data_IF_707756494427
#
_entry.id   IF_707756494427
#
_cell.length_a   1.000
_cell.length_b   1.000
_cell.length_c   1.000
_cell.angle_alpha   90.00
_cell.angle_beta   90.00
_cell.angle_gamma   90.00
#
_symmetry.space_group_name_H-M   'P 1'
#
loop_
_entity.id
_entity.type
_entity.pdbx_description
1 polymer ?
#
# COMPACT_ATOMS: atom_id res chain seq x y z
N UNK A 1 -55.87 84.16 -50.16
CA UNK A 1 -54.63 85.12 -49.12
C UNK A 1 -54.05 84.38 -48.01
N UNK A 2 -55.19 84.48 -46.26
CA UNK A 2 -54.60 83.74 -45.48
C UNK A 2 -54.28 82.27 -45.68
N UNK A 3 -55.19 81.72 -46.13
CA UNK A 3 -54.62 80.01 -45.98
C UNK A 3 -53.52 79.44 -46.54
N UNK A 4 -53.02 80.44 -47.54
CA UNK A 4 -51.96 79.31 -48.60
C UNK A 4 -50.12 79.89 -47.23
N UNK A 5 -50.93 81.12 -46.77
CA UNK A 5 -49.55 81.69 -45.35
C UNK A 5 -49.57 80.24 -44.38
N UNK A 6 -50.67 79.92 -44.25
CA UNK A 6 -50.74 78.55 -42.48
C UNK A 6 -50.09 77.56 -43.58
N UNK A 7 -50.62 77.16 -44.51
CA UNK A 7 -50.33 75.81 -44.88
C UNK A 7 -48.81 75.82 -45.14
N UNK A 8 -48.33 77.10 -45.56
CA UNK A 8 -46.85 76.91 -46.13
C UNK A 8 -46.06 76.59 -44.73
N UNK A 9 -46.50 77.57 -43.73
CA UNK A 9 -46.14 77.60 -42.78
C UNK A 9 -46.28 76.12 -41.78
N UNK A 10 -47.19 75.19 -41.20
CA UNK A 10 -47.35 73.87 -41.54
C UNK A 10 -46.49 72.77 -41.84
N UNK A 11 -46.25 73.43 -43.11
CA UNK A 11 -45.13 72.40 -43.52
C UNK A 11 -43.78 72.64 -43.82
N UNK A 12 -43.44 73.74 -43.36
CA UNK A 12 -42.15 74.18 -42.93
C UNK A 12 -42.31 73.37 -41.39
N UNK A 13 -43.26 73.99 -40.35
CA UNK A 13 -43.15 73.12 -38.98
C UNK A 13 -42.72 71.70 -39.30
N UNK A 14 -43.56 70.96 -39.74
CA UNK A 14 -43.24 69.56 -40.13
C UNK A 14 -41.87 69.39 -41.17
N UNK A 15 -41.56 70.19 -41.58
CA UNK A 15 -40.13 69.76 -42.19
C UNK A 15 -38.97 69.43 -40.98
N UNK A 16 -38.98 70.74 -40.40
CA UNK A 16 -38.56 71.01 -39.04
C UNK A 16 -38.39 70.07 -37.75
N UNK A 17 -39.56 69.54 -37.26
CA UNK A 17 -40.03 68.70 -36.52
C UNK A 17 -39.39 67.08 -37.02
N UNK A 18 -39.53 67.14 -38.47
CA UNK A 18 -38.88 65.79 -39.07
C UNK A 18 -37.70 65.73 -38.94
N UNK A 19 -36.78 66.61 -39.32
CA UNK A 19 -35.27 67.18 -39.10
C UNK A 19 -35.16 66.55 -37.66
N UNK A 20 -35.41 67.44 -36.85
CA UNK A 20 -35.03 67.33 -35.12
C UNK A 20 -35.31 65.91 -35.03
N UNK A 21 -36.32 65.07 -35.35
CA UNK A 21 -36.14 63.58 -35.26
C UNK A 21 -35.44 62.68 -35.71
N UNK A 22 -35.11 62.73 -36.68
CA UNK A 22 -33.80 62.20 -37.54
C UNK A 22 -33.04 62.41 -36.72
N UNK A 23 -32.30 63.97 -36.58
CA UNK A 23 -31.24 64.28 -35.85
C UNK A 23 -31.17 63.58 -34.57
N UNK A 24 -32.05 63.47 -34.07
CA UNK A 24 -32.16 63.04 -32.45
C UNK A 24 -31.94 61.21 -32.27
N UNK A 25 -32.63 60.86 -33.31
CA UNK A 25 -32.23 59.12 -33.44
C UNK A 25 -30.98 58.96 -34.26
N UNK A 26 -30.57 59.67 -34.86
CA UNK A 26 -28.85 59.83 -35.28
C UNK A 26 -27.96 59.99 -34.31
N UNK A 27 -28.00 60.91 -33.25
CA UNK A 27 -26.89 61.11 -31.98
C UNK A 27 -27.55 59.50 -31.15
N UNK A 28 -28.99 59.41 -31.10
CA UNK A 28 -29.01 57.71 -30.19
C UNK A 28 -28.76 56.88 -30.43
N UNK A 29 -28.37 56.66 -32.35
CA UNK A 29 -28.08 55.38 -32.44
C UNK A 29 -26.70 55.43 -32.91
N UNK A 30 -25.48 56.33 -32.80
CA UNK A 30 -24.24 56.80 -32.88
C UNK A 30 -23.93 56.75 -30.97
N UNK A 31 -24.56 56.62 -30.21
CA UNK A 31 -24.40 56.78 -28.67
C UNK A 31 -24.36 54.99 -28.61
N UNK A 32 -25.63 54.24 -29.29
CA UNK A 32 -26.00 52.73 -28.69
C UNK A 32 -24.63 52.57 -29.19
N UNK A 33 -24.23 52.34 -30.62
CA UNK A 33 -22.98 51.82 -31.39
C UNK A 33 -21.46 52.20 -30.46
N UNK A 34 -21.67 53.60 -30.01
CA UNK A 34 -20.41 53.38 -29.27
C UNK A 34 -20.21 52.33 -27.73
N UNK A 35 -21.38 52.47 -27.47
CA UNK A 35 -21.64 51.10 -25.94
C UNK A 35 -21.13 50.20 -26.33
N UNK A 36 -22.02 49.53 -27.77
CA UNK A 36 -22.17 48.22 -27.97
C UNK A 36 -20.71 47.97 -28.59
N UNK A 37 -19.67 48.70 -29.17
CA UNK A 37 -18.57 48.42 -29.57
C UNK A 37 -17.62 48.51 -28.45
N UNK A 38 -17.65 49.07 -27.28
CA UNK A 38 -16.86 49.20 -26.08
C UNK A 38 -17.35 47.50 -25.50
N UNK A 39 -18.43 47.58 -24.91
CA UNK A 39 -18.78 46.10 -24.32
C UNK A 39 -18.58 44.62 -25.10
N UNK A 40 -18.46 44.87 -26.43
CA UNK A 40 -17.54 43.78 -27.54
C UNK A 40 -16.20 43.78 -27.52
N UNK A 41 -15.72 45.09 -27.18
CA UNK A 41 -13.92 45.21 -26.73
C UNK A 41 -13.59 44.85 -25.77
N UNK A 42 -14.52 44.75 -24.35
CA UNK A 42 -14.15 44.28 -23.12
C UNK A 42 -14.44 42.60 -23.27
N UNK A 43 -15.88 42.52 -23.51
CA UNK A 43 -15.48 41.10 -23.92
C UNK A 43 -14.91 39.98 -24.82
N UNK A 44 -14.28 40.97 -25.71
CA UNK A 44 -13.36 39.95 -26.50
C UNK A 44 -12.18 40.01 -26.09
N UNK A 45 -11.70 41.18 -25.12
CA UNK A 45 -10.21 41.08 -24.08
C UNK A 45 -9.95 39.93 -22.65
N UNK A 46 -11.22 40.11 -22.43
CA UNK A 46 -11.61 39.40 -21.19
C UNK A 46 -12.05 37.53 -21.66
N UNK A 47 -11.99 37.42 -22.61
CA UNK A 47 -12.14 36.11 -23.91
C UNK A 47 -10.78 35.95 -24.33
N UNK A 48 -10.07 36.59 -24.36
CA UNK A 48 -8.53 36.62 -24.66
C UNK A 48 -7.48 36.31 -24.01
N UNK A 49 -7.57 36.96 -22.90
CA UNK A 49 -7.46 36.12 -21.32
C UNK A 49 -7.80 35.38 -20.94
N UNK A 50 -8.70 35.10 -21.14
CA UNK A 50 -9.10 33.49 -20.07
C UNK A 50 -8.78 32.29 -21.00
N UNK A 51 -8.42 32.63 -22.20
CA UNK A 51 -7.88 31.77 -23.27
C UNK A 51 -6.48 30.97 -23.09
N UNK A 52 -5.85 32.46 -22.89
CA UNK A 52 -4.45 32.18 -22.73
C UNK A 52 -3.99 31.90 -21.28
N UNK A 53 -4.96 31.78 -20.23
CA UNK A 53 -5.00 31.13 -18.83
C UNK A 53 -4.97 29.83 -19.37
N UNK A 54 -5.91 29.06 -19.54
CA UNK A 54 -6.51 27.98 -19.81
C UNK A 54 -5.69 27.31 -20.82
N UNK A 55 -5.16 28.21 -21.63
CA UNK A 55 -3.90 27.37 -22.64
C UNK A 55 -2.50 27.14 -21.58
N UNK A 56 -2.15 27.73 -20.55
CA UNK A 56 -1.19 27.59 -19.62
C UNK A 56 -1.45 26.10 -18.98
N UNK A 57 -2.79 26.25 -18.49
CA UNK A 57 -3.00 25.13 -17.75
C UNK A 57 -3.14 23.52 -18.41
N UNK A 58 -3.58 23.81 -19.41
CA UNK A 58 -3.16 22.50 -20.29
C UNK A 58 -2.15 22.21 -20.78
N UNK A 59 -1.20 23.39 -20.76
CA UNK A 59 0.42 22.66 -20.72
C UNK A 59 0.82 22.17 -19.74
N UNK A 60 0.69 23.32 -18.65
CA UNK A 60 1.02 22.43 -16.74
C UNK A 60 0.28 21.40 -17.20
N UNK A 61 -0.57 20.87 -17.60
CA UNK A 61 -1.27 19.43 -17.18
C UNK A 61 -0.83 18.49 -17.90
N UNK A 62 -0.59 18.62 -19.65
CA UNK A 62 0.02 17.56 -20.36
C UNK A 62 1.63 17.70 -20.13
N UNK A 63 2.35 18.51 -19.06
CA UNK A 63 4.05 18.47 -18.99
C UNK A 63 3.82 17.35 -17.79
N UNK A 64 2.82 17.71 -16.84
CA UNK A 64 2.16 16.62 -15.81
C UNK A 64 1.90 15.21 -16.19
N UNK A 65 0.99 14.92 -17.20
CA UNK A 65 1.13 13.73 -17.84
C UNK A 65 1.99 13.29 -18.20
N UNK A 66 3.32 13.34 -18.80
CA UNK A 66 4.20 12.88 -19.42
C UNK A 66 5.04 13.06 -18.18
N UNK A 67 5.31 13.77 -17.47
CA UNK A 67 6.39 13.26 -16.21
C UNK A 67 5.99 12.19 -15.69
N UNK A 68 4.54 11.76 -15.57
CA UNK A 68 4.14 10.57 -14.52
C UNK A 68 4.01 9.31 -15.28
N UNK A 69 3.52 9.76 -16.90
CA UNK A 69 3.83 8.27 -17.46
C UNK A 69 5.67 8.00 -17.62
N UNK A 70 6.24 9.07 -17.41
CA UNK A 70 7.89 8.92 -17.53
C UNK A 70 8.45 7.74 -16.14
N UNK A 71 7.91 8.52 -15.10
CA UNK A 71 7.65 8.08 -13.75
C UNK A 71 7.26 6.27 -13.67
N UNK A 72 5.68 6.27 -14.67
CA UNK A 72 5.64 4.61 -14.50
C UNK A 72 5.99 3.94 -14.98
N UNK A 73 6.64 4.17 -16.09
CA UNK A 73 7.98 3.16 -17.17
C UNK A 73 8.97 3.40 -16.33
N UNK A 74 9.64 4.23 -15.54
CA UNK A 74 10.45 3.98 -14.73
C UNK A 74 10.78 2.58 -13.86
N UNK A 75 9.54 3.10 -13.07
CA UNK A 75 8.94 2.02 -11.95
C UNK A 75 8.72 1.05 -12.55
N UNK A 76 8.05 0.32 -13.78
CA UNK A 76 7.93 -0.55 -14.72
C UNK A 76 9.84 -1.65 -14.86
N UNK A 77 10.67 -0.60 -15.71
CA UNK A 77 11.48 -0.43 -15.77
C UNK A 77 12.16 -1.52 -14.31
N UNK A 78 12.44 -0.59 -13.22
CA UNK A 78 13.11 -1.13 -11.95
C UNK A 78 12.48 -2.50 -11.42
N UNK A 79 10.92 -2.27 -11.41
CA UNK A 79 10.58 -4.04 -11.17
C UNK A 79 10.73 -4.61 -12.06
N UNK A 80 11.17 -4.77 -13.07
CA UNK A 80 11.34 -5.38 -14.40
C UNK A 80 13.34 -6.26 -14.00
N UNK A 81 14.06 -5.41 -13.81
CA UNK A 81 15.20 -5.23 -13.29
C UNK A 81 15.19 -6.16 -11.70
N UNK A 82 14.45 -5.63 -11.10
CA UNK A 82 14.70 -5.92 -9.60
C UNK A 82 14.12 -8.06 -9.93
N UNK A 83 13.18 -8.22 -10.74
CA UNK A 83 12.67 -9.62 -10.95
C UNK A 83 13.50 -10.35 -11.90
N UNK A 84 14.85 -9.58 -12.76
CA UNK A 84 15.32 -10.06 -13.61
C UNK A 84 17.07 -10.32 -12.86
N UNK A 85 17.18 -9.82 -11.93
CA UNK A 85 18.27 -9.63 -10.94
C UNK A 85 18.02 -10.65 -9.62
N UNK A 86 16.49 -10.87 -8.95
CA UNK A 86 16.45 -11.72 -8.33
C UNK A 86 16.09 -13.24 -8.48
N UNK A 87 15.48 -13.05 -9.43
CA UNK A 87 15.21 -14.74 -10.07
C UNK A 87 16.72 -15.40 -10.18
N UNK A 88 17.61 -15.17 -10.83
CA UNK A 88 18.76 -15.95 -10.96
C UNK A 88 19.27 -16.19 -9.77
N UNK A 89 19.51 -14.92 -8.80
CA UNK A 89 20.43 -15.11 -7.68
C UNK A 89 19.65 -16.16 -6.30
N UNK A 90 18.00 -16.60 -6.71
CA UNK A 90 17.91 -17.44 -5.69
C UNK A 90 17.79 -18.78 -6.84
N UNK A 91 17.83 -19.09 -7.95
CA UNK A 91 18.06 -20.11 -8.82
C UNK A 91 16.42 -20.69 -9.63
N UNK A 92 15.46 -19.49 -9.13
CA UNK A 92 14.60 -19.62 -9.80
C UNK A 92 14.54 -19.80 -11.36
N UNK A 93 13.39 -20.52 -12.13
CA UNK A 93 13.43 -20.11 -13.53
C UNK A 93 11.74 -19.84 -13.69
N UNK A 94 11.46 -19.08 -14.61
CA UNK A 94 9.66 -18.74 -14.64
C UNK A 94 9.03 -19.26 -14.69
N UNK A 95 9.51 -21.03 -15.28
CA UNK A 95 8.53 -22.33 -15.16
C UNK A 95 8.47 -22.86 -13.65
N UNK A 96 9.69 -22.54 -12.81
CA UNK A 96 9.64 -22.88 -11.48
C UNK A 96 8.93 -22.06 -10.69
N UNK A 97 9.10 -20.68 -10.94
CA UNK A 97 7.92 -19.88 -10.06
C UNK A 97 6.39 -20.14 -10.89
N UNK A 98 6.02 -20.78 -11.62
CA UNK A 98 4.87 -21.35 -11.84
C UNK A 98 4.13 -22.52 -10.92
N UNK A 99 5.16 -23.19 -11.10
CA UNK A 99 5.10 -24.49 -10.75
C UNK A 99 5.12 -24.22 -8.60
N UNK A 100 6.21 -23.52 -8.35
CA UNK A 100 6.10 -22.99 -7.10
C UNK A 100 4.56 -22.74 -6.65
N UNK A 101 4.38 -21.86 -7.59
CA UNK A 101 3.04 -20.67 -6.94
C UNK A 101 1.77 -21.97 -6.36
N UNK A 102 2.18 -23.12 -7.21
CA UNK A 102 0.89 -24.22 -7.03
C UNK A 102 1.44 -25.33 -6.13
N UNK A 103 2.57 -25.30 -5.19
CA UNK A 103 3.18 -25.62 -4.42
C UNK A 103 2.23 -25.21 -2.91
N UNK A 104 1.65 -26.57 -2.19
CA UNK A 104 1.11 -26.39 -0.75
C UNK A 104 2.32 -25.79 -0.28
N UNK A 105 3.02 -26.10 -0.22
CA UNK A 105 4.72 -25.39 0.59
C UNK A 105 4.23 -23.74 0.43
N UNK A 106 4.02 -23.21 -1.04
CA UNK A 106 4.27 -21.78 -1.06
C UNK A 106 2.66 -21.34 -0.46
N UNK A 107 1.62 -21.69 -0.68
CA UNK A 107 0.39 -21.30 0.07
C UNK A 107 0.44 -21.61 1.19
N UNK A 108 1.36 -22.64 2.01
CA UNK A 108 1.59 -22.66 3.76
C UNK A 108 2.12 -21.24 4.26
N UNK A 109 3.14 -20.87 3.12
CA UNK A 109 4.30 -19.76 3.57
C UNK A 109 3.29 -18.19 3.29
N UNK A 110 2.73 -18.15 2.26
CA UNK A 110 1.76 -16.99 1.65
C UNK A 110 0.98 -16.90 2.89
N UNK A 111 0.15 -17.87 3.80
CA UNK A 111 -1.00 -17.88 4.57
C UNK A 111 -0.39 -17.26 5.86
N UNK A 112 1.00 -18.10 6.10
CA UNK A 112 1.72 -17.67 7.39
C UNK A 112 2.09 -16.09 7.17
N UNK A 113 2.72 -15.86 6.57
CA UNK A 113 2.76 -14.29 5.87
C UNK A 113 1.98 -13.00 6.24
N UNK A 114 0.46 -13.63 5.68
CA UNK A 114 -0.46 -12.75 6.00
C UNK A 114 -0.83 -13.12 7.32
N UNK A 115 -1.39 -13.84 8.30
CA UNK A 115 -1.31 -13.82 9.36
C UNK A 115 -0.35 -13.43 10.28
N UNK A 116 1.04 -13.71 9.91
CA UNK A 116 1.73 -13.22 10.51
C UNK A 116 1.91 -11.40 10.26
N UNK A 117 1.32 -10.54 9.51
CA UNK A 117 1.17 -9.69 9.39
C UNK A 117 -0.10 -9.08 9.74
N UNK A 118 -1.21 -9.26 9.77
CA UNK A 118 -2.37 -9.12 10.86
C UNK A 118 -1.64 -9.04 11.98
N UNK A 119 -1.20 -10.13 12.60
CA UNK A 119 -0.86 -10.08 13.75
C UNK A 119 -0.16 -8.77 14.62
N UNK A 120 1.09 -8.90 13.91
CA UNK A 120 2.11 -7.14 13.73
C UNK A 120 1.30 -6.00 13.89
N UNK A 121 0.53 -5.78 13.44
CA UNK A 121 -0.62 -5.03 13.24
C UNK A 121 -1.23 -4.79 15.05
N UNK A 122 -1.14 -5.28 15.56
CA UNK A 122 -2.04 -5.19 17.13
C UNK A 122 -1.08 -5.75 18.46
N UNK A 123 0.13 -6.32 17.82
CA UNK A 123 0.82 -6.92 18.86
C UNK A 123 2.04 -6.97 18.32
N UNK A 124 3.46 -6.65 19.38
CA UNK A 124 4.35 -6.38 18.97
C UNK A 124 5.42 -7.27 19.84
N UNK A 125 6.70 -7.41 19.30
CA UNK A 125 7.56 -8.51 19.92
C UNK A 125 7.76 -8.27 21.30
N UNK A 126 7.33 -8.96 22.53
CA UNK A 126 8.30 -8.68 24.03
C UNK A 126 9.35 -8.42 24.05
N UNK A 127 10.15 -7.51 24.04
CA UNK A 127 11.48 -7.42 24.73
C UNK A 127 11.94 -8.24 25.89
N UNK A 128 11.19 -9.10 26.71
CA UNK A 128 11.36 -9.92 27.86
C UNK A 128 11.84 -11.39 27.52
N UNK A 129 10.73 -11.52 26.44
CA UNK A 129 11.06 -13.12 25.87
C UNK A 129 12.13 -13.07 24.51
N UNK A 130 12.61 -14.80 25.01
CA UNK A 130 13.86 -14.73 24.83
C UNK A 130 13.57 -16.07 23.95
N UNK A 131 14.21 -15.58 22.52
CA UNK A 131 13.97 -16.71 21.47
C UNK A 131 14.90 -17.71 21.56
N UNK A 132 15.01 -18.59 21.90
CA UNK A 132 16.38 -20.01 22.01
C UNK A 132 16.04 -20.65 20.24
N UNK A 133 16.97 -20.75 19.28
CA UNK A 133 16.46 -21.49 17.99
C UNK A 133 18.30 -22.42 18.15
N UNK A 134 17.53 -24.03 18.66
CA UNK A 134 18.12 -24.83 18.43
C UNK A 134 19.32 -25.13 17.01
N UNK A 135 20.10 -24.69 16.04
CA UNK A 135 20.25 -24.63 15.13
C UNK A 135 21.08 -26.12 14.49
N UNK A 136 20.21 -26.21 13.55
CA UNK A 136 20.65 -27.68 12.58
C UNK A 136 21.38 -27.72 11.37
N UNK A 137 21.97 -28.49 10.78
CA UNK A 137 22.37 -28.75 9.41
C UNK A 137 21.52 -28.75 8.60
N UNK A 138 20.53 -29.45 8.46
CA UNK A 138 19.36 -29.46 8.07
C UNK A 138 18.42 -28.14 7.86
N UNK A 139 18.75 -27.40 8.55
CA UNK A 139 17.83 -26.13 8.48
C UNK A 139 18.71 -24.91 7.78
N UNK A 140 17.55 -24.12 6.76
CA UNK A 140 18.74 -23.36 6.30
C UNK A 140 18.86 -22.36 7.22
N UNK A 141 19.88 -21.85 6.73
CA UNK A 141 20.28 -20.51 7.77
C UNK A 141 19.24 -18.77 7.62
N UNK A 142 18.42 -18.77 6.30
CA UNK A 142 17.33 -17.72 6.60
C UNK A 142 16.49 -17.89 7.90
N UNK A 143 16.25 -19.37 8.35
CA UNK A 143 15.39 -19.44 9.02
C UNK A 143 15.86 -18.47 10.55
N UNK A 144 17.03 -18.83 10.84
CA UNK A 144 17.78 -17.95 11.86
C UNK A 144 17.71 -16.48 11.41
N UNK A 145 18.11 -16.07 10.74
CA UNK A 145 17.70 -14.42 9.91
C UNK A 145 16.32 -14.25 10.36
N UNK A 146 15.72 -14.68 9.97
CA UNK A 146 13.90 -14.39 10.13
C UNK A 146 13.81 -14.19 11.21
N UNK A 147 13.91 -15.31 12.23
CA UNK A 147 13.74 -15.53 13.59
C UNK A 147 14.56 -13.78 14.55
N UNK A 148 15.58 -13.71 13.66
CA UNK A 148 16.62 -12.57 14.47
C UNK A 148 15.97 -10.81 14.27
N UNK A 149 15.50 -11.04 13.16
CA UNK A 149 14.91 -10.03 12.43
C UNK A 149 13.33 -9.61 12.91
N UNK A 150 12.84 -10.68 14.09
CA UNK A 150 11.53 -10.80 15.07
C UNK A 150 11.87 -9.33 15.82
N UNK A 151 12.60 -8.65 16.13
CA UNK A 151 12.79 -7.97 17.54
C UNK A 151 13.13 -8.27 18.86
N UNK A 152 12.90 -9.80 19.08
CA UNK A 152 13.28 -10.21 20.11
C UNK A 152 14.91 -10.09 20.37
N UNK A 153 14.97 -10.95 21.96
CA UNK A 153 16.45 -10.99 21.97
C UNK A 153 16.44 -12.58 21.59
N UNK A 154 17.26 -12.73 20.89
CA UNK A 154 17.83 -13.88 19.96
C UNK A 154 18.97 -14.38 20.68
N UNK A 155 19.26 -16.22 20.77
CA UNK A 155 19.75 -16.66 21.20
C UNK A 155 19.87 -17.88 19.96
N UNK A 156 20.95 -18.29 20.09
CA UNK A 156 21.30 -19.71 18.79
C UNK A 156 22.62 -20.44 19.44
N UNK A 157 21.73 -21.74 19.25
CA UNK A 157 22.69 -22.81 20.22
C UNK A 157 22.45 -23.64 19.58
N UNK A 158 23.67 -24.77 19.87
CA UNK A 158 23.89 -26.10 18.80
C UNK A 158 22.86 -27.29 19.31
N UNK A 159 22.52 -27.93 18.98
CA UNK A 159 21.28 -28.81 19.02
C UNK A 159 22.70 -30.09 19.71
N UNK A 160 21.60 -30.53 20.60
CA UNK A 160 22.15 -31.50 21.43
C UNK A 160 22.93 -32.75 20.30
N UNK A 161 23.67 -33.88 20.37
CA UNK A 161 24.18 -34.47 19.24
C UNK A 161 23.08 -35.47 19.18
N UNK A 162 22.41 -35.61 19.63
CA UNK A 162 21.03 -36.61 19.87
C UNK A 162 19.84 -35.82 18.55
N UNK A 163 20.01 -34.82 18.91
CA UNK A 163 18.84 -33.73 18.00
C UNK A 163 19.56 -33.12 16.75
N UNK A 164 20.53 -33.05 16.78
CA UNK A 164 21.09 -32.59 15.60
C UNK A 164 20.99 -32.97 14.16
N UNK A 165 20.38 -34.37 14.07
CA UNK A 165 19.95 -35.28 13.01
C UNK A 165 17.98 -34.95 12.40
N UNK A 166 17.80 -34.50 13.69
CA UNK A 166 16.24 -34.69 13.78
C UNK A 166 16.08 -33.05 13.49
N UNK A 167 14.83 -32.85 12.32
CA UNK A 167 14.58 -31.56 11.45
C UNK A 167 13.53 -30.65 13.05
N UNK A 168 13.76 -29.38 12.81
CA UNK A 168 13.06 -29.02 13.71
C UNK A 168 11.56 -28.97 13.55
N UNK A 169 10.98 -29.55 14.45
CA UNK A 169 9.51 -29.83 14.31
C UNK A 169 8.72 -29.07 15.73
N UNK A 170 9.59 -28.75 17.08
CA UNK A 170 8.73 -28.39 17.93
C UNK A 170 9.02 -26.70 18.53
N UNK A 171 8.25 -26.56 19.02
CA UNK A 171 8.17 -25.19 19.95
C UNK A 171 7.52 -25.68 21.18
N UNK A 172 8.39 -24.72 21.99
CA UNK A 172 8.35 -24.73 23.64
C UNK A 172 8.11 -23.18 24.08
N UNK A 173 7.09 -22.97 24.72
CA UNK A 173 7.11 -21.61 25.74
C UNK A 173 6.87 -21.51 27.07
N UNK A 174 7.46 -20.44 27.57
CA UNK A 174 7.40 -20.12 28.98
C UNK A 174 6.07 -19.67 29.45
N UNK A 175 5.77 -19.69 30.56
CA UNK A 175 4.16 -19.62 31.58
C UNK A 175 4.44 -17.87 31.43
N UNK A 176 5.13 -17.22 31.12
CA UNK A 176 5.27 -15.38 31.06
C UNK A 176 5.23 -14.94 29.42
N UNK A 177 5.65 -16.16 28.65
CA UNK A 177 5.44 -15.50 27.14
C UNK A 177 4.27 -15.38 26.84
N UNK A 178 3.61 -13.93 26.21
CA UNK A 178 2.58 -13.99 25.53
C UNK A 178 2.30 -14.43 24.57
N UNK A 179 0.85 -15.19 24.61
CA UNK A 179 0.31 -16.36 23.49
C UNK A 179 0.95 -15.32 22.06
N UNK A 180 1.00 -14.28 21.53
CA UNK A 180 0.72 -13.53 20.31
C UNK A 180 2.78 -13.97 20.11
N UNK A 181 3.53 -14.01 21.12
CA UNK A 181 4.55 -14.12 21.16
C UNK A 181 5.20 -15.69 20.18
N UNK A 182 4.30 -16.03 20.83
CA UNK A 182 4.59 -17.54 20.55
C UNK A 182 4.20 -17.79 19.46
N UNK A 183 3.00 -17.55 18.51
CA UNK A 183 1.95 -16.89 17.77
C UNK A 183 3.03 -16.60 16.31
N UNK A 184 4.05 -15.46 16.43
CA UNK A 184 4.75 -15.07 15.93
C UNK A 184 5.97 -15.67 15.72
N UNK A 185 6.31 -16.78 16.54
CA UNK A 185 7.84 -16.99 16.25
C UNK A 185 7.19 -18.44 15.37
N UNK A 186 6.28 -19.36 15.50
CA UNK A 186 6.07 -20.36 15.31
C UNK A 186 5.32 -19.72 13.85
N UNK A 187 5.12 -18.87 13.34
CA UNK A 187 4.28 -17.76 11.56
C UNK A 187 5.24 -18.06 11.01
N UNK A 188 6.19 -17.26 11.99
CA UNK A 188 7.79 -17.00 11.04
C UNK A 188 8.27 -18.26 10.30
N UNK A 189 8.02 -19.31 11.69
CA UNK A 189 9.28 -21.14 11.14
C UNK A 189 7.75 -21.30 10.32
N UNK A 190 6.86 -21.07 10.44
CA UNK A 190 6.21 -22.01 8.56
C UNK A 190 6.14 -20.95 7.95
N UNK A 191 6.12 -19.82 7.77
CA UNK A 191 6.89 -18.83 7.04
C UNK A 191 7.91 -19.09 5.81
N UNK A 192 8.72 -19.80 6.89
CA UNK A 192 10.36 -20.00 6.19
C UNK A 192 10.09 -21.78 5.95
N UNK A 193 9.14 -22.42 5.89
CA UNK A 193 8.78 -23.70 5.33
C UNK A 193 9.23 -24.81 6.39
N UNK A 194 9.35 -24.34 7.57
CA UNK A 194 9.51 -25.52 9.01
C UNK A 194 8.59 -25.99 8.87
N UNK A 195 8.75 -27.17 8.77
CA UNK A 195 7.16 -28.62 9.41
C UNK A 195 7.34 -28.28 10.63
N UNK A 196 6.63 -27.44 11.40
CA UNK A 196 6.67 -27.73 13.09
C UNK A 196 5.55 -28.49 13.57
N UNK A 197 4.98 -29.57 14.46
CA UNK A 197 3.93 -30.10 14.58
C UNK A 197 3.18 -29.92 15.82
N UNK A 198 4.35 -29.11 16.77
CA UNK A 198 3.30 -28.88 17.88
C UNK A 198 3.87 -27.61 18.23
N UNK A 199 3.14 -27.11 19.37
CA UNK A 199 3.37 -25.60 19.82
C UNK A 199 2.93 -26.37 21.51
N UNK A 200 4.19 -26.12 22.56
CA UNK A 200 3.75 -26.56 23.61
C UNK A 200 4.14 -25.18 24.89
N UNK A 201 3.66 -25.38 25.93
CA UNK A 201 3.90 -24.72 27.10
C UNK A 201 4.98 -25.76 27.58
N UNK A 202 6.06 -25.02 28.28
CA UNK A 202 6.80 -26.14 29.56
C UNK A 202 6.11 -26.48 30.27
N UNK A 203 6.79 -27.69 30.47
CA UNK A 203 5.96 -28.18 31.70
C UNK A 203 6.72 -26.88 33.47
N UNK A 204 5.78 -26.87 34.25
CA UNK A 204 5.60 -26.45 35.00
C UNK A 204 6.50 -27.39 35.96
N UNK A 205 7.78 -26.19 36.14
CA UNK A 205 8.70 -27.14 37.57
C UNK A 205 8.62 -26.61 38.77
N UNK A 206 7.84 -27.66 39.48
CA UNK A 206 7.38 -27.28 41.30
C UNK A 206 8.65 -26.50 41.85
N UNK A 207 9.94 -26.79 41.70
CA UNK A 207 10.62 -27.06 42.58
C UNK A 207 11.78 -25.42 41.82
N UNK A 208 11.19 -25.01 40.98
CA UNK A 208 12.09 -23.92 39.82
C UNK A 208 10.96 -22.96 39.41
N UNK A 209 9.57 -22.16 39.60
CA UNK A 209 8.22 -21.64 38.69
C UNK A 209 9.37 -20.52 38.06
N UNK A 210 10.81 -20.16 38.28
CA UNK A 210 11.00 -19.30 37.70
C UNK A 210 11.54 -20.02 36.26
N UNK A 211 11.85 -21.04 36.20
CA UNK A 211 12.47 -22.21 35.29
C UNK A 211 12.00 -21.71 33.82
N UNK A 212 12.63 -21.13 32.45
CA UNK A 212 12.07 -20.74 31.11
C UNK A 212 11.03 -20.24 31.51
N UNK A 213 10.66 -19.26 32.46
CA UNK A 213 9.29 -18.28 32.12
C UNK A 213 9.06 -17.25 30.64
N UNK A 214 10.12 -17.15 30.81
CA UNK A 214 9.74 -15.87 29.47
C UNK A 214 10.77 -16.38 28.42
N UNK A 215 10.96 -17.97 28.13
CA UNK A 215 11.65 -18.75 26.88
C UNK A 215 10.68 -18.71 26.26
N UNK A 216 11.24 -18.88 24.93
CA UNK A 216 10.75 -19.80 23.62
C UNK A 216 11.76 -20.95 22.95
N UNK A 217 11.58 -22.12 22.83
CA UNK A 217 12.56 -23.05 22.60
C UNK A 217 12.20 -23.33 21.13
N UNK A 218 13.09 -23.14 20.57
CA UNK A 218 12.58 -24.11 18.78
C UNK A 218 13.52 -25.02 18.52
N UNK A 219 13.09 -26.39 18.30
CA UNK A 219 13.87 -27.17 18.22
C UNK A 219 13.37 -28.89 17.63
N UNK A 220 13.60 -29.80 17.90
CA UNK A 220 13.38 -31.09 17.66
C UNK A 220 12.81 -32.10 18.88
N UNK A 221 11.52 -32.09 18.73
CA UNK A 221 11.24 -32.86 19.49
C UNK A 221 10.71 -35.07 18.92
N UNK A 222 11.31 -36.25 19.83
CA UNK A 222 11.22 -37.03 19.18
C UNK A 222 9.67 -37.55 19.27
N UNK A 223 9.15 -37.27 20.09
CA UNK A 223 7.77 -37.46 20.54
C UNK A 223 6.96 -37.27 19.70
N UNK A 224 7.50 -35.82 18.32
CA UNK A 224 6.77 -35.49 17.70
C UNK A 224 6.33 -35.85 16.45
N UNK A 225 7.24 -37.05 15.71
CA UNK A 225 7.51 -37.25 15.05
C UNK A 225 6.60 -37.87 14.04
N UNK A 226 5.90 -38.54 14.92
CA UNK A 226 4.51 -39.15 14.05
C UNK A 226 3.87 -38.26 13.63
N UNK A 227 3.32 -37.15 14.78
CA UNK A 227 2.21 -36.04 14.20
C UNK A 227 2.29 -35.25 13.14
N UNK A 228 1.04 -35.10 12.35
CA UNK A 228 0.69 -34.13 11.43
C UNK A 228 1.73 -32.77 11.67
N UNK A 229 1.64 -32.10 10.68
CA UNK A 229 2.12 -30.81 10.43
C UNK A 229 0.91 -29.66 10.94
N UNK A 230 1.48 -28.81 11.76
CA UNK A 230 0.58 -27.66 12.27
C UNK A 230 0.37 -26.71 11.03
N UNK A 231 -1.37 -26.78 11.23
CA UNK A 231 -1.74 -25.67 10.08
C UNK A 231 -1.54 -23.96 10.10
N UNK A 232 -1.29 -23.08 9.50
CA UNK A 232 -1.59 -21.91 9.61
C UNK A 232 -2.64 -21.29 10.30
N UNK A 233 -3.47 -21.57 9.65
CA UNK A 233 -4.69 -21.42 10.53
C UNK A 233 -4.78 -21.61 12.04
N UNK A 234 -4.84 -22.86 12.45
CA UNK A 234 -4.55 -23.40 13.62
C UNK A 234 -3.54 -22.70 14.83
N UNK A 235 -2.46 -22.38 14.37
CA UNK A 235 -1.61 -21.13 14.93
C UNK A 235 -2.31 -19.71 15.02
N UNK A 236 -2.79 -19.32 14.06
CA UNK A 236 -3.71 -18.08 13.88
C UNK A 236 -4.60 -18.26 15.00
N UNK A 237 -5.87 -18.93 15.11
CA UNK A 237 -6.66 -18.96 15.89
C UNK A 237 -6.70 -19.57 17.50
N UNK A 238 -5.52 -20.11 17.50
CA UNK A 238 -5.51 -20.60 18.67
C UNK A 238 -5.71 -19.69 20.02
N UNK A 239 -6.65 -19.49 20.82
CA UNK A 239 -6.73 -19.14 22.49
C UNK A 239 -6.03 -19.52 23.50
N UNK A 240 -4.85 -20.98 23.38
CA UNK A 240 -4.06 -21.24 23.83
C UNK A 240 -3.56 -22.56 23.30
N UNK A 241 -2.00 -23.31 23.94
CA UNK A 241 -1.54 -24.82 23.17
C UNK A 241 -1.41 -25.38 24.32
N UNK A 242 -1.76 -26.46 24.36
CA UNK A 242 -1.75 -27.65 25.34
C UNK A 242 -0.64 -28.31 24.80
N UNK A 243 -0.53 -29.75 26.01
CA UNK A 243 0.62 -30.25 26.03
C UNK A 243 0.38 -31.93 25.02
#
# INVERSE_FOLDING_TARGET
MKEEIVNSEIERLKAEINFHKIEKTARWSQRIGIVTLSVLFILFAAGTLRLSYLMKEVGDLEAKRKALKIENQTLEKKNLQLKTALVPYFGLSTDSIKNIAVSPVFEKSLSANAALKTLARHSSPTKKTIVTYYTKTIDEQRVVQELKNLGFKFQERPPSTRMSKKETNALWYGSQVPLDDAKMVALTLLRAGIHIKSIRPFRSNSLNPAFKKNIIEVGASTDLEQLPDLSVERVDKAESFER
#
